data_IF_185562216639
#
_entry.id   IF_185562216639
#
_cell.length_a   1.000
_cell.length_b   1.000
_cell.length_c   1.000
_cell.angle_alpha   90.00
_cell.angle_beta   90.00
_cell.angle_gamma   90.00
#
_symmetry.space_group_name_H-M   'P 1'
#
loop_
_entity.id
_entity.type
_entity.pdbx_description
1 polymer ?
#
# COMPACT_ATOMS: atom_id res chain seq x y z
N UNK A 1 -15.67 -2.01 11.69
CA UNK A 1 -14.80 -0.68 11.64
C UNK A 1 -13.23 -1.24 11.83
N UNK A 2 -12.42 -1.27 10.95
CA UNK A 2 -11.15 -1.19 10.57
C UNK A 2 -10.51 -0.15 11.14
N UNK A 3 -9.45 0.08 12.46
CA UNK A 3 -8.66 0.78 12.32
C UNK A 3 -7.10 0.32 12.28
N UNK A 4 -6.74 1.01 11.52
CA UNK A 4 -5.44 0.96 11.36
C UNK A 4 -4.37 0.82 12.38
N UNK A 5 -4.87 1.61 13.49
CA UNK A 5 -4.39 1.91 14.65
C UNK A 5 -3.94 0.78 15.44
N UNK A 6 -4.93 -0.36 15.04
CA UNK A 6 -4.64 -1.41 16.05
C UNK A 6 -4.03 -2.47 15.50
N UNK A 7 -4.13 -2.84 14.23
CA UNK A 7 -2.88 -3.50 13.15
C UNK A 7 -1.88 -3.24 13.80
N UNK A 8 -1.06 -4.85 13.40
CA UNK A 8 0.37 -4.16 13.50
C UNK A 8 1.24 -3.80 12.13
N UNK A 9 1.47 -2.61 12.19
CA UNK A 9 2.25 -2.03 11.20
C UNK A 9 3.40 -1.20 11.37
N UNK A 10 4.12 -2.08 10.85
CA UNK A 10 5.85 -1.19 10.40
C UNK A 10 6.25 -0.14 9.83
N UNK A 11 6.94 0.63 10.05
CA UNK A 11 7.33 2.46 9.02
C UNK A 11 8.59 1.68 8.31
N UNK A 12 8.71 1.29 7.47
CA UNK A 12 9.73 0.88 6.63
C UNK A 12 10.73 2.11 5.81
N UNK A 13 9.55 2.88 5.32
CA UNK A 13 10.44 4.32 4.65
C UNK A 13 9.67 5.47 5.72
N UNK A 14 10.75 6.71 5.98
CA UNK A 14 9.81 7.85 6.62
C UNK A 14 9.77 9.26 5.93
N UNK A 15 9.38 9.96 5.36
CA UNK A 15 9.33 11.22 4.88
C UNK A 15 10.39 10.85 3.12
N UNK A 16 9.25 9.56 2.48
CA UNK A 16 10.13 9.23 1.32
C UNK A 16 9.22 10.24 0.14
N UNK A 17 9.64 9.49 -1.19
CA UNK A 17 9.01 10.37 -2.00
C UNK A 17 8.25 9.32 -2.86
N UNK A 18 7.17 9.69 -3.59
CA UNK A 18 5.91 8.54 -3.95
C UNK A 18 6.95 7.73 -5.07
N UNK A 19 7.92 7.93 -5.63
CA UNK A 19 9.32 7.40 -6.49
C UNK A 19 10.00 6.43 -5.88
N UNK A 20 10.53 6.53 -4.35
CA UNK A 20 11.01 5.75 -3.91
C UNK A 20 10.46 4.86 -3.08
N UNK A 21 9.08 5.38 -2.67
CA UNK A 21 8.15 3.83 -2.23
C UNK A 21 7.49 2.88 -3.17
N UNK A 22 7.96 3.31 -4.95
CA UNK A 22 8.02 2.72 -5.89
C UNK A 22 8.73 1.51 -6.06
N UNK A 23 9.76 2.36 -6.03
CA UNK A 23 11.00 1.10 -6.52
C UNK A 23 11.61 0.25 -5.31
N UNK A 24 11.02 0.96 -4.02
CA UNK A 24 11.62 -0.13 -2.93
C UNK A 24 10.12 -0.92 -3.42
N UNK A 25 8.93 -1.06 -3.32
CA UNK A 25 8.29 -2.16 -3.85
C UNK A 25 8.56 -3.18 -4.42
N UNK A 26 9.12 -2.55 -5.86
CA UNK A 26 9.08 -3.34 -6.81
C UNK A 26 11.04 -3.79 -6.60
N UNK A 27 11.76 -3.63 -5.85
CA UNK A 27 12.92 -4.21 -5.61
C UNK A 27 12.82 -4.98 -4.42
N UNK A 28 11.95 -5.24 -3.41
CA UNK A 28 11.82 -5.70 -2.31
C UNK A 28 10.49 -6.72 -2.69
N UNK A 29 9.38 -6.38 -3.34
CA UNK A 29 8.42 -7.53 -3.31
C UNK A 29 8.89 -8.25 -4.47
N UNK A 30 8.16 -9.46 -4.39
CA UNK A 30 8.17 -10.30 -5.83
C UNK A 30 6.90 -9.80 -6.08
N UNK A 31 5.60 -9.95 -5.34
CA UNK A 31 4.54 -9.67 -6.11
C UNK A 31 3.54 -8.63 -5.47
N UNK A 32 3.33 -7.61 -6.54
CA UNK A 32 3.08 -6.06 -6.42
C UNK A 32 1.86 -5.26 -7.22
N UNK A 33 1.20 -5.07 -7.35
CA UNK A 33 0.08 -4.11 -8.10
C UNK A 33 0.09 -2.89 -8.31
N UNK A 34 -0.36 -2.45 -9.10
CA UNK A 34 -0.01 -1.40 -9.63
C UNK A 34 -1.75 -0.34 -9.60
N UNK A 35 -1.69 0.62 -8.90
CA UNK A 35 -3.32 1.19 -8.65
C UNK A 35 -2.59 2.64 -8.57
N UNK A 36 -4.23 3.25 -9.11
CA UNK A 36 -4.38 4.64 -9.50
C UNK A 36 -4.53 5.21 -8.11
N UNK A 37 -4.16 6.99 -7.87
CA UNK A 37 -4.66 7.78 -7.03
C UNK A 37 -6.21 7.17 -6.89
N UNK A 38 -6.45 7.31 -5.32
CA UNK A 38 -8.06 7.15 -4.92
C UNK A 38 -8.14 5.66 -4.90
N UNK A 39 -7.39 4.52 -4.79
CA UNK A 39 -7.63 3.51 -4.75
C UNK A 39 -8.24 2.80 -3.08
N UNK A 40 -9.00 2.68 -2.52
CA UNK A 40 -9.39 1.96 -1.38
C UNK A 40 -8.93 0.99 -0.87
N UNK A 41 -8.11 1.53 0.32
CA UNK A 41 -7.14 0.29 1.14
C UNK A 41 -7.50 0.68 2.72
N UNK A 42 -7.87 -0.57 3.02
CA UNK A 42 -8.40 -0.68 4.81
C UNK A 42 -9.50 0.80 4.76
N UNK A 43 -10.35 1.01 3.84
CA UNK A 43 -11.56 1.67 4.11
C UNK A 43 -11.25 3.22 4.11
N UNK A 44 -9.75 3.36 3.35
CA UNK A 44 -9.18 4.63 3.44
C UNK A 44 -8.96 5.12 1.53
N UNK A 45 -8.74 5.83 1.03
CA UNK A 45 -8.15 6.25 -0.20
C UNK A 45 -7.08 6.60 0.00
N UNK A 46 -6.03 5.91 -0.71
CA UNK A 46 -4.83 6.68 -1.13
C UNK A 46 -4.22 7.14 -1.82
N UNK A 47 -3.69 8.29 -1.16
CA UNK A 47 -2.86 9.70 -1.70
C UNK A 47 -1.59 9.90 -2.39
N UNK A 48 -1.51 9.86 -3.56
CA UNK A 48 0.07 9.76 -4.24
C UNK A 48 -0.09 10.30 -5.74
N UNK A 49 0.57 10.23 -6.43
CA UNK A 49 1.52 10.35 -7.92
C UNK A 49 1.13 9.07 -8.63
N UNK A 50 0.20 8.67 -9.53
CA UNK A 50 0.67 7.22 -10.56
C UNK A 50 1.62 7.04 -11.09
N UNK A 51 1.78 6.12 -11.19
CA UNK A 51 0.82 4.95 -10.77
C UNK A 51 1.83 4.47 -9.07
N UNK A 52 1.12 3.86 -8.47
CA UNK A 52 1.02 3.87 -6.90
C UNK A 52 0.85 2.49 -6.86
N UNK A 53 2.39 1.72 -6.50
CA UNK A 53 2.32 0.17 -6.36
C UNK A 53 2.68 -0.18 -5.10
N UNK A 54 1.57 -1.09 -4.71
CA UNK A 54 0.90 -2.22 -3.65
C UNK A 54 2.10 -3.12 -3.83
N UNK A 55 2.57 -3.74 -2.43
CA UNK A 55 3.67 -4.75 -2.32
C UNK A 55 2.98 -6.22 -1.81
N UNK A 56 3.23 -7.05 -2.09
CA UNK A 56 2.21 -7.89 -1.18
C UNK A 56 3.89 -9.03 -0.86
N UNK A 57 3.61 -9.85 0.62
CA UNK A 57 4.61 -10.42 1.15
C UNK A 57 4.20 -11.23 1.61
N UNK A 58 3.73 -12.49 1.15
CA UNK A 58 2.24 -13.06 2.02
C UNK A 58 1.07 -12.75 2.30
N UNK A 59 0.89 -12.42 3.33
CA UNK A 59 0.09 -11.78 3.97
C UNK A 59 -0.34 -10.36 4.81
N UNK A 60 1.10 -10.21 4.35
CA UNK A 60 2.15 -8.70 4.46
C UNK A 60 1.61 -7.71 3.27
N UNK A 61 0.64 -6.46 3.48
CA UNK A 61 0.64 -5.77 2.55
C UNK A 61 1.61 -4.68 2.51
N UNK A 62 2.37 -3.78 1.84
CA UNK A 62 3.05 -2.85 1.59
C UNK A 62 2.78 -1.71 0.81
N UNK A 63 2.53 -0.59 1.30
CA UNK A 63 1.84 0.23 0.89
C UNK A 63 1.86 1.43 1.01
N UNK A 64 2.16 2.88 0.37
CA UNK A 64 2.65 4.27 0.77
C UNK A 64 1.42 4.72 1.23
N UNK A 65 1.83 5.51 2.50
CA UNK A 65 0.54 6.33 3.26
C UNK A 65 1.05 7.63 3.89
N UNK A 66 0.09 8.66 3.12
CA UNK A 66 0.93 10.13 3.20
C UNK A 66 -0.39 10.64 4.32
N UNK A 67 0.44 11.55 5.18
CA UNK A 67 0.02 11.93 6.23
C UNK A 67 0.13 13.52 6.23
N UNK A 68 -0.89 14.47 6.30
CA UNK A 68 -0.25 15.83 5.91
C UNK A 68 0.56 16.41 6.54
N UNK A 69 0.55 16.16 7.81
CA UNK A 69 1.41 16.87 8.53
C UNK A 69 2.60 16.08 8.71
N UNK A 70 3.04 15.18 8.53
CA UNK A 70 4.18 14.19 8.93
C UNK A 70 4.96 13.70 7.21
N UNK A 71 4.30 14.18 6.02
CA UNK A 71 4.59 13.73 4.74
C UNK A 71 4.33 12.00 4.57
N UNK A 72 4.97 11.09 3.63
CA UNK A 72 4.66 9.77 2.53
C UNK A 72 5.60 8.96 3.49
N UNK A 73 4.91 8.12 4.17
CA UNK A 73 5.61 6.76 4.75
C UNK A 73 5.59 5.15 4.29
N UNK A 74 6.13 5.03 3.79
CA UNK A 74 6.12 3.15 3.37
C UNK A 74 5.46 2.34 4.26
N UNK A 75 4.04 1.73 4.64
CA UNK A 75 3.88 1.23 5.69
C UNK A 75 3.72 -0.54 5.54
N UNK A 76 3.95 -0.67 6.29
CA UNK A 76 4.13 -2.84 5.94
C UNK A 76 3.12 -3.03 7.04
N UNK A 77 1.22 -4.07 6.56
CA UNK A 77 0.67 -4.29 7.46
C UNK A 77 0.87 -5.34 7.33
N UNK A 78 0.32 -6.08 8.38
CA UNK A 78 0.18 -7.89 8.29
C UNK A 78 -1.55 -7.79 8.23
N UNK A 79 -1.98 -7.95 7.33
CA UNK A 79 -3.45 -8.30 6.95
C UNK A 79 -4.31 -9.22 5.96
N UNK A 80 -4.60 -10.57 5.99
CA UNK A 80 -4.30 -11.81 4.82
C UNK A 80 -5.68 -11.49 4.09
N UNK A 81 -6.83 -10.56 5.62
CA UNK A 81 -8.17 -10.70 4.37
C UNK A 81 -8.28 -9.52 3.25
N UNK A 82 -7.09 -8.16 3.50
CA UNK A 82 -7.30 -7.14 3.26
C UNK A 82 -6.55 -7.50 1.78
N UNK A 83 -5.22 -8.14 2.19
CA UNK A 83 -4.59 -8.54 0.97
C UNK A 83 -5.40 -9.31 -0.14
N UNK A 84 -5.87 -10.24 0.06
CA UNK A 84 -6.60 -11.00 -0.27
C UNK A 84 -7.42 -10.23 -1.32
N UNK A 85 -8.26 -9.20 -0.77
CA UNK A 85 -9.18 -7.97 -1.44
C UNK A 85 -8.64 -7.78 -2.67
N UNK A 86 -7.30 -6.89 -2.09
CA UNK A 86 -6.74 -6.04 -2.85
C UNK A 86 -6.54 -6.82 -4.17
N UNK A 87 -6.04 -8.30 -4.11
CA UNK A 87 -5.24 -8.66 -5.30
C UNK A 87 -6.94 -9.01 -6.51
N UNK A 88 -7.96 -9.69 -5.66
CA UNK A 88 -9.20 -9.53 -5.72
C UNK A 88 -9.23 -8.29 -6.91
N UNK A 89 -9.53 -6.98 -5.98
CA UNK A 89 -9.55 -6.09 -6.59
C UNK A 89 -8.95 -5.59 -7.80
N UNK A 90 -7.61 -5.39 -7.93
CA UNK A 90 -6.63 -5.56 -8.63
C UNK A 90 -6.96 -5.80 -10.32
N UNK A 91 -6.93 -7.69 -9.98
CA UNK A 91 -7.65 -8.68 -11.00
C UNK A 91 -8.79 -8.45 -11.70
N UNK A 92 -9.56 -7.78 -11.45
CA UNK A 92 -11.06 -7.18 -12.11
C UNK A 92 -11.05 -6.25 -13.27
N UNK A 93 -9.81 -5.40 -12.98
CA UNK A 93 -9.62 -4.13 -13.45
C UNK A 93 -9.13 -3.93 -14.89
N UNK A 94 -8.33 -5.37 -15.50
CA UNK A 94 -8.03 -5.81 -16.61
C UNK A 94 -8.86 -6.48 -17.90
N UNK A 95 -10.20 -5.70 -17.74
CA UNK A 95 -11.24 -5.69 -18.73
C UNK A 95 -11.72 -4.79 -19.47
#
# INVERSE_FOLDING_TARGET
>A
MGCIESLKYEILLRNASFRECREYIRANCREYVDVEPGFRIFDKHIVGVPPISIGFEGNVIIFPYTKPCYGTFLMKVEDPEEAEKIRLSTAKKSK
#
